data_IF_016257069710
#
_entry.id   IF_016257069710
#
_cell.length_a   1.000
_cell.length_b   1.000
_cell.length_c   1.000
_cell.angle_alpha   90.00
_cell.angle_beta   90.00
_cell.angle_gamma   90.00
#
_symmetry.space_group_name_H-M   'P 1'
#
loop_
_entity.id
_entity.type
_entity.pdbx_description
1 polymer ?
#
# COMPACT_ATOMS: atom_id res chain seq x y z
N UNK A 1 -32.82 9.31 -26.62
CA UNK A 1 -33.91 9.89 -25.94
C UNK A 1 -33.76 10.31 -24.61
N UNK A 2 -33.13 11.67 -24.46
CA UNK A 2 -32.75 11.75 -22.87
C UNK A 2 -33.97 11.27 -22.15
N UNK A 3 -33.49 10.99 -21.17
CA UNK A 3 -34.64 10.08 -20.46
C UNK A 3 -35.55 11.89 -19.77
N UNK A 4 -36.73 11.41 -18.87
CA UNK A 4 -37.54 12.65 -19.11
C UNK A 4 -36.58 12.94 -17.09
N UNK A 5 -35.58 11.65 -16.60
CA UNK A 5 -35.14 12.10 -15.33
C UNK A 5 -34.01 12.86 -15.64
N UNK A 6 -33.15 12.99 -17.13
CA UNK A 6 -31.77 13.80 -17.31
C UNK A 6 -32.42 15.03 -17.99
N UNK A 7 -33.68 15.29 -18.73
CA UNK A 7 -34.44 16.70 -18.29
C UNK A 7 -34.77 17.39 -16.66
N UNK A 8 -35.33 16.73 -16.16
CA UNK A 8 -35.21 16.90 -15.02
C UNK A 8 -34.11 17.80 -14.26
N UNK A 9 -32.87 17.12 -13.98
CA UNK A 9 -31.73 17.39 -13.80
C UNK A 9 -31.04 18.55 -14.73
N UNK A 10 -31.09 18.81 -15.99
CA UNK A 10 -30.71 19.41 -16.76
C UNK A 10 -31.67 20.83 -16.42
N UNK A 11 -32.77 21.22 -15.82
CA UNK A 11 -33.59 22.14 -15.55
C UNK A 11 -32.86 22.40 -13.84
N UNK A 12 -32.32 21.84 -13.32
CA UNK A 12 -32.55 22.60 -12.03
C UNK A 12 -31.29 22.58 -11.43
N UNK A 13 -30.47 24.03 -10.93
CA UNK A 13 -29.07 24.11 -10.41
C UNK A 13 -29.03 23.58 -8.72
N UNK A 14 -28.17 22.99 -8.83
CA UNK A 14 -27.54 22.26 -7.07
C UNK A 14 -27.57 23.02 -6.55
N UNK A 15 -27.27 24.40 -6.63
CA UNK A 15 -27.22 25.68 -5.65
C UNK A 15 -28.69 25.76 -5.15
N UNK A 16 -29.61 25.96 -5.92
CA UNK A 16 -30.75 26.48 -5.21
C UNK A 16 -31.48 25.53 -4.98
N UNK A 17 -31.39 24.13 -5.13
CA UNK A 17 -31.75 22.63 -4.43
C UNK A 17 -31.31 22.34 -3.21
N UNK A 18 -29.75 22.52 -2.86
CA UNK A 18 -29.40 22.66 -1.88
C UNK A 18 -29.62 23.83 -0.65
N UNK A 19 -29.79 24.66 -1.37
CA UNK A 19 -30.01 26.31 -0.64
C UNK A 19 -30.99 26.51 0.15
N UNK A 20 -32.11 25.32 -0.47
CA UNK A 20 -33.83 25.18 0.30
C UNK A 20 -32.95 24.70 1.54
N UNK A 21 -32.27 23.69 1.76
CA UNK A 21 -32.22 22.77 2.81
C UNK A 21 -30.96 23.15 3.84
N UNK A 22 -30.14 23.92 3.29
CA UNK A 22 -28.91 24.10 3.90
C UNK A 22 -28.59 25.36 3.85
N UNK A 23 -28.21 26.40 4.47
CA UNK A 23 -27.08 27.98 4.48
C UNK A 23 -26.39 27.42 3.69
N UNK A 24 -25.62 28.04 2.58
CA UNK A 24 -24.62 27.87 1.81
C UNK A 24 -23.91 29.22 2.28
N UNK A 25 -22.77 29.39 2.56
CA UNK A 25 -21.47 29.83 2.54
C UNK A 25 -20.93 30.68 1.49
N UNK A 26 -20.87 31.56 0.11
CA UNK A 26 -19.78 31.01 -0.81
C UNK A 26 -18.34 31.27 -0.22
N UNK A 27 -17.72 30.35 -1.36
CA UNK A 27 -15.78 30.78 -0.84
C UNK A 27 -15.34 30.19 -2.38
N UNK A 28 -14.93 31.25 -2.86
CA UNK A 28 -14.48 31.27 -3.96
C UNK A 28 -15.00 31.05 -5.36
N UNK A 29 -14.93 29.92 -6.13
CA UNK A 29 -16.05 29.50 -7.21
C UNK A 29 -17.12 28.80 -6.65
N UNK A 30 -17.02 28.53 -5.41
CA UNK A 30 -18.07 27.49 -5.17
C UNK A 30 -18.56 27.60 -3.63
N UNK A 31 -19.50 26.81 -3.02
CA UNK A 31 -20.01 27.11 -1.57
C UNK A 31 -19.99 26.14 -0.72
N UNK A 32 -20.01 26.19 0.72
CA UNK A 32 -19.87 25.52 1.30
C UNK A 32 -21.09 25.88 2.43
N UNK A 33 -21.68 24.46 3.39
CA UNK A 33 -22.38 24.61 4.77
C UNK A 33 -21.37 23.01 5.87
N UNK A 34 -22.37 22.95 6.84
CA UNK A 34 -22.06 22.20 7.46
C UNK A 34 -22.76 20.74 6.64
N UNK A 35 -21.88 19.76 6.96
CA UNK A 35 -22.73 18.39 6.30
C UNK A 35 -24.01 18.12 6.63
N UNK A 36 -25.35 17.79 6.07
CA UNK A 36 -26.38 17.26 7.38
C UNK A 36 -25.92 15.98 7.71
N UNK A 37 -24.95 14.95 7.12
CA UNK A 37 -24.84 13.94 6.75
C UNK A 37 -24.54 13.36 8.17
N UNK A 38 -23.49 14.39 8.79
CA UNK A 38 -22.48 13.69 9.66
C UNK A 38 -22.73 15.47 11.05
N UNK A 39 -23.33 14.76 12.48
CA UNK A 39 -22.65 16.21 13.23
C UNK A 39 -21.40 16.67 13.27
N UNK A 40 -21.20 17.97 12.62
CA UNK A 40 -20.43 19.03 12.53
C UNK A 40 -20.06 19.92 13.01
N UNK A 41 -18.83 21.09 13.50
CA UNK A 41 -18.95 22.64 14.01
C UNK A 41 -18.37 23.36 12.62
N UNK A 42 -17.61 22.53 11.47
CA UNK A 42 -16.92 23.61 10.58
C UNK A 42 -17.41 22.78 9.38
N UNK A 43 -17.78 23.81 8.50
CA UNK A 43 -18.19 23.18 7.44
C UNK A 43 -17.38 21.99 6.09
N UNK A 44 -17.61 21.29 5.92
CA UNK A 44 -16.92 19.79 5.21
C UNK A 44 -17.81 20.32 4.00
N UNK A 45 -18.92 20.35 3.57
CA UNK A 45 -19.94 19.86 2.57
C UNK A 45 -19.65 21.13 1.53
N UNK A 46 -19.29 20.73 0.44
CA UNK A 46 -19.01 21.87 -0.64
C UNK A 46 -19.90 21.48 -1.87
N UNK A 47 -20.51 22.91 -2.37
CA UNK A 47 -21.03 22.69 -3.74
C UNK A 47 -20.65 23.31 -4.72
N UNK A 48 -20.36 22.71 -5.63
CA UNK A 48 -19.80 23.42 -7.13
C UNK A 48 -20.67 23.92 -8.07
N UNK A 49 -21.22 25.07 -8.81
CA UNK A 49 -21.98 25.53 -9.60
C UNK A 49 -21.82 25.24 -10.81
N UNK A 50 -20.83 25.16 -10.98
CA UNK A 50 -20.10 25.09 -12.38
C UNK A 50 -19.77 23.65 -12.86
N UNK A 51 -19.73 22.30 -12.39
CA UNK A 51 -19.70 21.29 -12.02
C UNK A 51 -20.90 20.57 -11.71
N UNK A 52 -22.23 21.57 -11.08
CA UNK A 52 -23.12 21.30 -10.83
C UNK A 52 -23.38 19.47 -10.02
N UNK A 53 -22.46 19.62 -8.99
CA UNK A 53 -22.08 18.74 -8.30
C UNK A 53 -21.87 19.26 -6.63
N UNK A 54 -21.99 18.42 -5.24
CA UNK A 54 -21.52 18.56 -3.94
C UNK A 54 -20.65 17.52 -3.68
N UNK A 55 -20.00 17.78 -2.49
CA UNK A 55 -18.95 16.59 -2.15
C UNK A 55 -18.75 17.03 -0.45
N UNK A 56 -18.57 16.37 -0.03
CA UNK A 56 -18.05 16.01 1.61
C UNK A 56 -17.20 15.76 1.33
N UNK A 57 -16.07 16.21 2.19
CA UNK A 57 -14.71 15.94 2.17
C UNK A 57 -14.34 15.24 3.23
N UNK A 58 -14.08 13.67 3.54
CA UNK A 58 -13.61 13.26 4.53
C UNK A 58 -12.19 13.72 4.57
N UNK A 59 -11.37 13.24 5.86
CA UNK A 59 -9.95 14.22 6.46
C UNK A 59 -9.28 12.94 6.71
N UNK A 60 -8.09 13.20 7.03
CA UNK A 60 -7.08 12.18 7.36
C UNK A 60 -6.83 13.09 8.91
N UNK A 61 -6.22 12.33 9.88
CA UNK A 61 -6.03 12.63 10.84
C UNK A 61 -4.63 13.56 10.69
N UNK A 62 -3.88 14.38 11.91
CA UNK A 62 -3.10 15.02 12.25
C UNK A 62 -1.71 13.79 12.20
N UNK A 63 -0.80 13.86 11.45
CA UNK A 63 0.59 13.14 11.60
C UNK A 63 0.60 12.06 10.17
N UNK A 64 -0.45 12.13 9.56
CA UNK A 64 -0.24 11.45 8.54
C UNK A 64 -0.05 11.95 7.09
N UNK A 65 1.13 11.40 6.02
CA UNK A 65 2.06 11.12 5.95
C UNK A 65 0.97 11.85 3.95
N UNK A 66 2.01 13.20 3.49
CA UNK A 66 1.53 13.57 2.15
C UNK A 66 2.72 12.81 1.71
N UNK A 67 2.29 12.84 0.71
CA UNK A 67 3.73 12.76 -0.39
C UNK A 67 4.21 13.88 -0.92
N UNK A 68 4.90 14.49 -0.97
CA UNK A 68 5.35 15.72 -1.86
C UNK A 68 6.81 15.76 -2.69
N UNK A 69 6.86 16.74 -3.41
CA UNK A 69 8.21 16.58 -4.41
C UNK A 69 9.42 16.35 -3.38
N UNK A 70 9.85 17.03 -2.14
CA UNK A 70 10.87 17.36 -0.75
C UNK A 70 10.36 15.56 -0.49
N UNK A 71 9.94 15.08 -0.38
CA UNK A 71 9.64 13.60 0.45
C UNK A 71 8.00 13.79 1.24
N UNK A 72 8.48 12.71 2.13
CA UNK A 72 6.86 12.86 3.40
C UNK A 72 7.27 14.12 3.88
N UNK A 73 5.73 14.80 4.49
CA UNK A 73 5.72 15.51 5.15
C UNK A 73 3.97 15.42 5.87
N UNK A 74 4.51 15.93 7.12
CA UNK A 74 2.50 15.38 7.94
C UNK A 74 1.91 16.51 7.39
N UNK A 75 0.55 15.72 6.94
CA UNK A 75 -0.74 16.91 6.56
C UNK A 75 -0.55 18.21 7.27
N UNK A 76 -0.43 18.06 8.27
CA UNK A 76 0.05 19.73 8.94
C UNK A 76 0.57 20.95 8.91
N UNK A 77 1.80 20.67 8.41
CA UNK A 77 2.85 20.72 7.53
C UNK A 77 2.90 21.36 6.34
N UNK A 78 1.85 21.55 5.33
CA UNK A 78 1.89 21.55 4.29
C UNK A 78 1.13 22.38 4.42
N UNK A 79 1.48 23.58 3.34
CA UNK A 79 1.23 25.15 3.06
C UNK A 79 0.97 25.43 1.85
N UNK A 80 -0.20 26.00 1.35
CA UNK A 80 -1.15 26.53 0.24
C UNK A 80 0.38 26.78 -1.17
N UNK A 81 0.58 26.21 -1.93
CA UNK A 81 1.50 25.95 -3.15
C UNK A 81 2.57 25.05 -2.91
N UNK A 82 2.52 24.43 -1.70
CA UNK A 82 3.08 22.88 -2.02
C UNK A 82 2.47 21.78 -3.02
N UNK A 83 4.15 21.26 -3.61
CA UNK A 83 3.43 20.00 -4.54
C UNK A 83 3.14 19.17 -3.91
N UNK A 84 2.24 18.60 -4.36
CA UNK A 84 1.49 16.88 -3.90
C UNK A 84 1.56 16.08 -4.88
N UNK A 85 1.79 14.72 -4.29
CA UNK A 85 1.42 13.83 -5.13
C UNK A 85 -0.08 13.61 -5.45
N UNK A 86 -0.59 13.48 -6.82
CA UNK A 86 -2.30 13.09 -6.64
C UNK A 86 -2.07 11.69 -7.53
N UNK A 87 -3.17 10.81 -6.74
CA UNK A 87 -3.91 9.42 -7.95
C UNK A 87 -3.52 9.04 -9.05
N UNK A 88 -3.18 9.96 -10.17
CA UNK A 88 -2.78 10.20 -11.44
C UNK A 88 -1.45 10.00 -11.70
N UNK A 89 -0.48 9.95 -10.64
CA UNK A 89 1.05 10.04 -10.36
C UNK A 89 1.47 11.31 -11.06
N UNK A 90 0.89 12.68 -10.94
CA UNK A 90 1.50 13.83 -11.10
C UNK A 90 1.52 15.03 -9.67
N UNK A 91 2.14 16.04 -9.66
CA UNK A 91 2.63 17.04 -8.81
C UNK A 91 1.20 18.12 -8.94
N UNK A 92 0.98 18.22 -8.18
CA UNK A 92 -0.02 19.68 -8.15
C UNK A 92 0.02 20.11 -6.98
N UNK A 93 -0.20 21.63 -6.69
CA UNK A 93 -0.39 22.89 -5.91
C UNK A 93 -1.09 22.44 -4.93
N UNK A 94 -1.05 22.28 -3.68
CA UNK A 94 -1.98 22.91 -2.73
C UNK A 94 -2.57 24.12 -2.61
N UNK A 95 -3.63 24.14 -2.91
CA UNK A 95 -4.58 25.34 -2.96
C UNK A 95 -5.01 25.51 -2.08
N UNK A 96 -5.33 24.66 -1.19
CA UNK A 96 -5.49 25.27 0.42
C UNK A 96 -5.45 24.49 1.31
N UNK A 97 -5.43 24.67 2.55
CA UNK A 97 -5.30 23.42 3.87
C UNK A 97 -6.77 23.04 4.62
N UNK A 98 -6.96 22.15 5.14
CA UNK A 98 -8.44 22.29 5.77
C UNK A 98 -8.41 21.53 7.02
N UNK A 99 -8.81 22.09 8.17
CA UNK A 99 -8.88 21.59 9.64
C UNK A 99 -9.99 21.44 10.25
N UNK A 100 -10.12 20.44 11.00
CA UNK A 100 -11.96 20.71 11.76
C UNK A 100 -12.04 19.46 12.80
N UNK A 101 -12.17 19.88 14.07
CA UNK A 101 -12.40 19.27 15.11
C UNK A 101 -13.48 18.17 14.37
N UNK A 102 -13.19 16.84 14.69
CA UNK A 102 -14.00 15.47 14.01
C UNK A 102 -14.68 14.97 15.65
N UNK A 103 -15.48 14.62 15.51
CA UNK A 103 -16.56 14.20 16.46
C UNK A 103 -17.55 12.48 15.90
N UNK A 104 -16.88 11.73 15.65
CA UNK A 104 -17.47 10.23 15.00
C UNK A 104 -16.18 9.23 15.01
N UNK A 105 -16.44 8.01 14.25
CA UNK A 105 -15.86 6.91 14.23
C UNK A 105 -14.26 7.25 13.20
N UNK A 106 -13.56 7.14 13.31
CA UNK A 106 -12.33 7.00 12.74
C UNK A 106 -11.38 5.41 12.96
N UNK A 107 -11.42 5.09 11.60
CA UNK A 107 -11.06 4.07 10.63
C UNK A 107 -9.20 3.94 10.65
N UNK A 108 -8.48 2.79 11.09
CA UNK A 108 -7.21 2.41 11.24
C UNK A 108 -7.21 1.37 10.08
N UNK A 109 -6.77 1.66 8.93
CA UNK A 109 -6.38 0.66 8.30
C UNK A 109 -4.97 -0.07 8.05
N UNK A 110 -5.22 -1.05 7.94
CA UNK A 110 -3.44 -1.92 8.46
C UNK A 110 -4.01 -3.14 7.18
N UNK A 111 -2.29 -2.59 6.23
CA UNK A 111 -2.42 -3.49 4.95
C UNK A 111 -1.97 -4.53 5.16
N UNK A 112 -2.09 -5.55 5.09
CA UNK A 112 -1.20 -7.21 4.96
C UNK A 112 0.31 -7.21 4.46
N UNK A 113 0.70 -6.05 3.49
CA UNK A 113 2.09 -5.98 3.24
C UNK A 113 2.72 -4.11 3.45
N UNK A 114 2.01 -3.81 3.88
CA UNK A 114 2.90 -2.55 4.75
C UNK A 114 2.91 -2.88 6.11
N UNK A 115 3.47 -1.70 6.41
CA UNK A 115 4.41 -1.78 8.49
C UNK A 115 3.16 -0.53 8.59
N UNK A 116 3.11 0.52 7.42
CA UNK A 116 2.78 1.44 7.99
C UNK A 116 0.81 1.30 8.26
N UNK A 117 0.05 1.91 8.86
CA UNK A 117 -1.43 2.18 9.16
C UNK A 117 -1.28 3.58 8.60
N UNK A 118 -2.44 3.55 8.18
CA UNK A 118 -3.47 4.99 7.73
C UNK A 118 -5.00 4.89 8.78
N UNK A 119 -4.99 6.47 9.47
CA UNK A 119 -6.29 6.76 10.48
C UNK A 119 -6.99 7.75 9.25
N UNK A 120 -8.51 7.35 9.12
CA UNK A 120 -8.79 8.81 8.41
C UNK A 120 -10.58 8.26 8.63
N UNK A 121 -11.42 9.49 8.82
CA UNK A 121 -12.63 9.88 8.96
C UNK A 121 -13.47 8.75 8.04
N UNK A 122 -14.77 8.22 8.85
CA UNK A 122 -15.53 7.23 7.99
C UNK A 122 -16.21 7.50 7.16
N UNK A 123 -16.17 8.64 6.14
CA UNK A 123 -16.86 9.36 5.13
C UNK A 123 -15.38 9.38 4.11
N UNK A 124 -14.08 9.45 4.60
CA UNK A 124 -12.73 9.73 3.79
C UNK A 124 -13.08 8.32 2.47
N UNK A 125 -12.93 9.00 1.17
CA UNK A 125 -13.27 7.98 0.58
C UNK A 125 -11.73 7.14 -0.03
N UNK A 126 -11.21 5.99 -0.23
CA UNK A 126 -10.44 5.18 -0.54
C UNK A 126 -11.04 4.22 -1.98
N UNK A 127 -9.74 4.56 -2.95
CA UNK A 127 -9.60 3.40 -4.04
C UNK A 127 -9.66 2.12 -4.10
N UNK A 128 -10.74 1.01 -4.13
CA UNK A 128 -10.69 -0.86 -3.61
C UNK A 128 -10.97 -1.75 -5.20
N UNK A 129 -10.44 -2.48 -4.87
CA UNK A 129 -10.89 -3.32 -5.87
C UNK A 129 -11.22 -4.70 -4.96
N UNK A 130 -12.23 -5.02 -5.58
CA UNK A 130 -13.44 -6.14 -4.52
C UNK A 130 -13.02 -7.32 -5.18
N UNK A 131 -11.91 -8.01 -4.72
CA UNK A 131 -11.64 -9.62 -4.90
C UNK A 131 -12.16 -10.83 -4.96
N UNK A 132 -11.85 -11.60 -5.45
CA UNK A 132 -12.67 -12.83 -5.54
C UNK A 132 -12.13 -13.99 -5.28
N UNK A 133 -11.94 -14.61 -4.31
CA UNK A 133 -11.09 -15.71 -4.12
C UNK A 133 -10.78 -16.91 -5.35
N UNK A 134 -10.24 -17.24 -5.85
CA UNK A 134 -9.84 -18.40 -6.69
C UNK A 134 -10.16 -19.77 -6.08
N UNK A 135 -11.53 -20.61 -6.95
CA UNK A 135 -11.97 -21.91 -6.14
C UNK A 135 -10.88 -22.93 -7.00
N UNK A 136 -9.71 -22.31 -8.23
CA UNK A 136 -9.14 -23.59 -8.70
C UNK A 136 -7.69 -23.44 -8.03
N UNK A 137 -7.40 -22.71 -6.81
CA UNK A 137 -6.36 -22.85 -6.43
C UNK A 137 -6.29 -23.23 -4.92
N UNK A 138 -4.91 -23.97 -4.67
CA UNK A 138 -5.32 -24.67 -2.93
C UNK A 138 -5.40 -23.73 -1.90
N UNK A 139 -4.92 -21.94 -2.38
CA UNK A 139 -4.77 -21.39 -1.30
C UNK A 139 -6.11 -20.64 -0.59
N UNK A 140 -6.64 -20.39 0.23
CA UNK A 140 -8.19 -20.08 0.13
C UNK A 140 -7.86 -18.39 -0.24
N UNK A 141 -6.52 -17.81 0.26
CA UNK A 141 -6.38 -16.05 0.07
C UNK A 141 -5.75 -15.86 -1.46
N UNK A 142 -5.61 -16.87 -2.22
CA UNK A 142 -5.37 -16.33 -3.69
C UNK A 142 -6.55 -15.90 -4.76
N UNK A 143 -6.12 -14.51 -5.09
CA UNK A 143 -7.28 -13.78 -5.96
C UNK A 143 -6.91 -14.63 -6.93
N UNK A 144 -8.50 -14.35 -7.93
CA UNK A 144 -8.19 -14.06 -9.38
C UNK A 144 -6.59 -13.42 -10.30
N UNK A 145 -6.14 -13.71 -11.06
CA UNK A 145 -5.09 -12.92 -11.47
C UNK A 145 -5.74 -12.97 -13.08
N UNK A 146 -4.35 -12.10 -14.04
CA UNK A 146 -4.81 -12.22 -15.44
C UNK A 146 -3.87 -13.20 -15.95
N UNK A 147 -2.61 -13.17 -15.33
CA UNK A 147 -1.56 -14.21 -15.75
C UNK A 147 -1.80 -15.55 -15.12
N UNK A 148 -3.19 -15.98 -14.20
CA UNK A 148 -2.96 -17.24 -13.94
C UNK A 148 -2.95 -18.61 -14.88
N UNK A 149 -4.44 -18.92 -15.57
CA UNK A 149 -3.88 -19.45 -16.88
C UNK A 149 -5.20 -19.19 -17.85
N UNK A 150 -4.64 -19.14 -19.19
CA UNK A 150 -5.47 -18.63 -20.19
C UNK A 150 -6.84 -18.72 -20.05
N UNK A 151 -7.08 -21.03 -20.37
CA UNK A 151 -7.46 -21.24 -20.26
C UNK A 151 -8.74 -21.63 -19.35
N UNK A 152 -8.57 -20.60 -17.46
CA UNK A 152 -9.39 -20.85 -17.03
C UNK A 152 -10.64 -20.46 -17.02
N UNK A 153 -11.86 -21.16 -17.07
CA UNK A 153 -13.31 -20.62 -17.41
C UNK A 153 -13.66 -19.91 -16.74
N UNK A 154 -13.39 -19.54 -15.53
CA UNK A 154 -14.09 -18.31 -14.51
C UNK A 154 -13.68 -17.10 -14.23
N UNK A 155 -11.97 -17.21 -14.81
CA UNK A 155 -11.55 -15.70 -15.18
C UNK A 155 -12.49 -14.19 -14.28
N UNK A 156 -12.73 -14.70 -12.98
CA UNK A 156 -13.12 -13.68 -12.68
C UNK A 156 -12.36 -12.17 -12.51
N UNK A 157 -10.86 -12.33 -12.46
CA UNK A 157 -10.12 -11.03 -12.79
C UNK A 157 -10.79 -10.02 -13.67
N UNK A 158 -11.55 -10.15 -14.80
CA UNK A 158 -12.15 -9.36 -15.95
C UNK A 158 -13.29 -8.95 -15.24
N UNK A 159 -14.11 -8.86 -14.13
CA UNK A 159 -14.75 -7.99 -13.64
C UNK A 159 -14.38 -6.84 -12.60
N UNK A 160 -12.93 -7.42 -12.40
CA UNK A 160 -12.07 -6.07 -11.35
C UNK A 160 -12.10 -5.25 -11.64
N UNK A 161 -13.15 -4.36 -10.71
CA UNK A 161 -13.33 -2.92 -11.38
C UNK A 161 -12.18 -1.81 -10.38
N UNK A 162 -11.87 -1.12 -10.55
CA UNK A 162 -11.76 0.33 -9.32
C UNK A 162 -13.16 0.74 -8.68
N UNK A 163 -13.23 1.02 -7.51
CA UNK A 163 -14.47 1.53 -6.94
C UNK A 163 -13.54 3.07 -6.03
N UNK A 164 -14.17 3.74 -5.59
CA UNK A 164 -14.28 4.64 -4.52
C UNK A 164 -15.27 3.95 -3.77
N UNK A 165 -15.37 4.35 -2.76
CA UNK A 165 -15.56 3.87 -1.77
C UNK A 165 -16.10 4.42 -0.07
N UNK A 166 -16.44 4.48 1.11
CA UNK A 166 -16.05 5.40 2.12
C UNK A 166 -15.38 4.42 2.73
N UNK A 167 -14.49 4.70 4.09
CA UNK A 167 -14.05 4.26 5.00
C UNK A 167 -14.80 3.17 5.85
N UNK A 168 -15.63 3.63 6.11
CA UNK A 168 -16.60 2.48 6.43
C UNK A 168 -17.63 1.46 5.86
N UNK A 169 -17.68 1.52 4.81
CA UNK A 169 -17.61 0.64 3.84
C UNK A 169 -16.62 -0.74 3.30
N UNK A 170 -15.74 0.14 4.13
CA UNK A 170 -14.44 -0.83 3.82
C UNK A 170 -14.62 -2.54 4.80
N UNK A 171 -14.54 -4.11 4.01
CA UNK A 171 -14.34 -5.08 4.71
C UNK A 171 -13.14 -6.04 4.61
N UNK A 172 -13.01 -6.82 5.63
CA UNK A 172 -11.70 -7.37 5.42
C UNK A 172 -11.07 -8.22 4.19
N UNK A 173 -9.97 -7.97 3.75
CA UNK A 173 -9.86 -8.70 2.28
C UNK A 173 -10.16 -7.80 1.18
N UNK A 174 -10.48 -6.62 1.61
CA UNK A 174 -10.67 -5.80 0.64
C UNK A 174 -9.25 -5.28 -0.10
N UNK A 175 -8.98 -4.78 -1.65
CA UNK A 175 -7.36 -4.83 -2.35
C UNK A 175 -7.73 -3.35 -2.05
N UNK A 176 -7.09 -2.21 -0.68
CA UNK A 176 -6.98 -1.47 -1.27
C UNK A 176 -5.71 -0.58 -2.61
N UNK A 177 -6.43 0.07 -3.17
CA UNK A 177 -5.55 0.88 -4.47
C UNK A 177 -4.77 2.07 -3.21
N UNK A 178 -3.24 2.08 -3.46
CA UNK A 178 -2.61 2.93 -2.64
C UNK A 178 -1.19 3.39 -4.11
N UNK A 179 -0.74 4.65 -3.83
CA UNK A 179 0.53 4.62 -4.52
C UNK A 179 2.11 3.68 -4.13
N UNK A 180 2.08 2.74 -4.90
CA UNK A 180 3.51 2.07 -4.10
C UNK A 180 4.41 3.08 -4.12
N UNK A 181 4.92 3.40 -3.04
CA UNK A 181 5.95 4.27 -2.28
C UNK A 181 7.23 3.71 -2.36
N UNK A 182 7.90 4.24 -3.78
CA UNK A 182 9.79 3.79 -3.84
C UNK A 182 10.29 5.32 -2.87
N UNK A 183 10.75 4.54 -1.75
CA UNK A 183 11.42 5.88 -1.05
C UNK A 183 12.81 5.99 -1.10
N UNK A 184 13.79 6.43 -1.54
CA UNK A 184 14.97 6.33 -1.70
C UNK A 184 15.28 7.16 -0.69
N UNK A 185 16.19 6.61 0.13
CA UNK A 185 17.06 7.42 1.39
C UNK A 185 18.48 6.67 1.65
N UNK A 186 19.29 7.30 1.96
CA UNK A 186 20.57 6.89 2.49
C UNK A 186 19.98 5.99 3.74
N UNK A 187 20.61 4.84 3.84
CA UNK A 187 20.54 4.07 4.87
C UNK A 187 22.30 3.70 5.42
N UNK A 188 22.83 3.89 6.57
CA UNK A 188 23.76 3.06 7.11
C UNK A 188 23.66 2.21 7.84
N UNK A 189 22.72 1.75 8.01
CA UNK A 189 22.18 0.59 9.21
C UNK A 189 20.76 0.42 8.89
N UNK A 190 21.06 -1.47 8.30
CA UNK A 190 19.45 -2.46 7.82
C UNK A 190 19.12 -2.79 9.07
N UNK A 191 17.77 -2.19 9.42
CA UNK A 191 17.04 -2.64 10.89
C UNK A 191 16.20 -3.71 10.12
N UNK A 192 16.11 -4.83 10.48
CA UNK A 192 15.40 -6.00 10.68
C UNK A 192 14.36 -6.46 11.52
N UNK A 193 14.54 -5.44 12.71
CA UNK A 193 12.92 -5.89 13.34
C UNK A 193 11.66 -5.12 12.58
N UNK A 194 12.19 -3.77 11.97
CA UNK A 194 11.07 -3.35 11.19
C UNK A 194 10.65 -4.25 10.22
N UNK A 195 11.03 -5.30 9.61
CA UNK A 195 10.37 -6.09 8.87
C UNK A 195 10.22 -7.35 9.70
N UNK A 196 10.26 -7.54 10.92
CA UNK A 196 10.07 -9.02 11.52
C UNK A 196 8.28 -8.69 12.17
N UNK A 197 7.26 -9.10 11.43
CA UNK A 197 6.22 -9.45 11.99
C UNK A 197 5.97 -10.86 12.85
N UNK A 198 6.85 -11.64 12.92
CA UNK A 198 6.63 -12.59 13.28
C UNK A 198 6.08 -13.23 14.92
N UNK A 199 5.10 -13.27 14.85
CA UNK A 199 4.67 -13.77 16.68
C UNK A 199 5.22 -14.92 16.66
N UNK A 200 5.70 -15.10 18.08
CA UNK A 200 6.48 -15.95 19.04
C UNK A 200 5.24 -17.29 18.84
N UNK A 201 5.51 -18.45 17.93
CA UNK A 201 4.59 -19.70 18.07
C UNK A 201 4.68 -20.77 19.18
N UNK A 202 4.00 -21.03 20.30
CA UNK A 202 4.63 -22.56 20.63
C UNK A 202 4.88 -23.23 19.77
N UNK A 203 4.98 -23.47 18.63
CA UNK A 203 5.13 -24.73 17.81
C UNK A 203 6.23 -24.16 16.92
N UNK A 204 7.40 -25.06 16.92
CA UNK A 204 8.42 -24.81 15.35
C UNK A 204 9.59 -24.56 15.87
N UNK A 205 10.76 -24.95 15.47
CA UNK A 205 12.26 -24.49 15.62
C UNK A 205 12.66 -23.46 16.41
N UNK A 206 13.34 -23.61 17.37
CA UNK A 206 13.62 -22.18 17.91
C UNK A 206 14.88 -21.97 17.11
N UNK A 207 14.51 -20.36 16.81
CA UNK A 207 15.33 -19.62 15.98
C UNK A 207 16.57 -19.39 16.58
N UNK A 208 17.95 -19.56 16.13
CA UNK A 208 19.06 -18.48 16.80
C UNK A 208 18.45 -16.92 16.50
N UNK A 209 18.52 -16.50 17.52
CA UNK A 209 19.65 -15.03 17.18
C UNK A 209 20.02 -14.03 16.06
N UNK A 210 19.78 -13.51 15.28
CA UNK A 210 20.63 -13.21 14.31
C UNK A 210 20.53 -11.69 14.52
N UNK A 211 21.90 -11.24 13.97
CA UNK A 211 21.88 -9.88 14.24
C UNK A 211 20.50 -8.80 13.53
N UNK A 212 19.80 -7.91 14.54
CA UNK A 212 18.57 -7.38 14.25
C UNK A 212 19.36 -5.96 13.45
N UNK A 213 20.58 -5.90 13.67
CA UNK A 213 21.01 -3.96 13.18
C UNK A 213 21.86 -4.47 12.38
N UNK A 214 22.19 -4.53 10.86
CA UNK A 214 22.78 -5.14 9.72
C UNK A 214 23.38 -3.53 8.98
N UNK A 215 25.07 -3.12 9.24
CA UNK A 215 25.89 -1.86 8.77
C UNK A 215 25.22 -2.18 6.85
N UNK A 216 24.54 -0.95 6.27
CA UNK A 216 25.11 -0.74 5.11
C UNK A 216 27.03 -1.34 4.50
N UNK A 217 27.13 -2.53 4.32
CA UNK A 217 28.61 -2.96 4.32
C UNK A 217 28.53 -3.54 2.73
N UNK A 218 30.28 -3.38 2.37
CA UNK A 218 30.59 -3.86 0.55
C UNK A 218 29.52 -5.25 1.09
N UNK A 219 30.25 -5.79 1.88
CA UNK A 219 29.87 -7.71 2.06
C UNK A 219 28.45 -7.59 2.22
N UNK A 220 27.23 -6.73 2.68
CA UNK A 220 25.89 -7.18 2.51
C UNK A 220 25.76 -6.96 1.22
N UNK A 221 26.17 -5.71 0.40
CA UNK A 221 25.96 -4.99 -0.83
C UNK A 221 26.11 -6.54 -2.06
N UNK A 222 27.42 -6.67 -1.74
CA UNK A 222 27.69 -7.70 -2.72
C UNK A 222 26.65 -9.19 -2.41
N UNK A 223 26.53 -9.58 -1.11
CA UNK A 223 25.49 -10.33 -0.63
C UNK A 223 24.34 -10.60 -1.61
N UNK A 224 23.91 -9.45 -1.34
CA UNK A 224 22.67 -8.78 -2.10
C UNK A 224 22.49 -8.81 -3.30
N UNK A 225 23.38 -8.52 -4.28
CA UNK A 225 24.15 -8.68 -5.40
C UNK A 225 23.47 -10.04 -5.91
N UNK A 226 24.03 -11.00 -5.03
CA UNK A 226 24.01 -12.46 -5.20
C UNK A 226 22.80 -13.02 -5.34
N UNK A 227 22.25 -12.31 -4.18
CA UNK A 227 20.82 -12.71 -3.98
C UNK A 227 19.70 -12.39 -4.99
N UNK A 228 19.77 -11.17 -5.69
CA UNK A 228 19.04 -10.67 -6.83
C UNK A 228 19.35 -11.41 -8.00
N UNK A 229 20.79 -12.23 -8.01
CA UNK A 229 21.29 -12.73 -9.35
C UNK A 229 20.21 -13.88 -9.44
N UNK A 230 20.54 -15.00 -8.28
CA UNK A 230 20.70 -16.46 -8.24
C UNK A 230 19.74 -16.85 -7.03
N UNK A 231 19.74 -15.84 -5.93
CA UNK A 231 18.73 -16.12 -4.65
C UNK A 231 17.11 -16.61 -4.77
N UNK A 232 16.80 -17.27 -4.35
CA UNK A 232 15.42 -17.36 -3.71
C UNK A 232 15.41 -18.11 -2.61
N UNK A 233 13.83 -17.59 -1.99
CA UNK A 233 13.61 -17.80 -0.71
C UNK A 233 12.98 -19.50 -0.82
N UNK A 234 12.68 -20.37 0.41
CA UNK A 234 11.72 -21.40 0.21
C UNK A 234 11.13 -20.48 2.10
N UNK A 235 10.00 -21.92 2.50
CA UNK A 235 9.90 -21.44 3.55
C UNK A 235 10.39 -21.64 5.09
N UNK A 236 11.47 -22.30 5.05
CA UNK A 236 13.14 -22.49 6.05
C UNK A 236 14.33 -21.98 5.87
N UNK A 237 14.82 -21.53 4.46
CA UNK A 237 15.63 -21.13 4.14
C UNK A 237 15.83 -20.51 2.91
N UNK A 238 16.89 -19.80 2.77
CA UNK A 238 17.31 -18.60 1.22
C UNK A 238 17.99 -20.10 0.86
N UNK A 239 18.02 -19.64 -0.62
CA UNK A 239 19.02 -20.76 -1.47
C UNK A 239 19.46 -19.70 -2.49
N UNK A 240 20.60 -20.59 -2.68
CA UNK A 240 21.60 -19.49 -4.21
C UNK A 240 21.85 -20.88 -5.20
N UNK A 241 21.39 -20.69 -6.58
CA UNK A 241 21.14 -21.45 -7.49
C UNK A 241 22.60 -21.35 -8.38
N UNK A 242 23.78 -21.94 -8.35
CA UNK A 242 25.02 -21.58 -9.37
C UNK A 242 25.20 -22.61 -10.37
N UNK A 243 25.76 -22.10 -11.16
CA UNK A 243 26.60 -23.41 -12.24
C UNK A 243 27.79 -24.27 -11.26
N UNK A 244 27.94 -25.33 -12.01
CA UNK A 244 28.95 -26.45 -11.37
C UNK A 244 30.49 -25.75 -11.57
N UNK A 245 30.68 -24.78 -12.20
CA UNK A 245 32.20 -24.16 -12.26
C UNK A 245 32.14 -22.86 -11.34
N UNK A 246 31.23 -22.56 -10.56
CA UNK A 246 31.19 -21.17 -9.85
C UNK A 246 31.49 -21.54 -8.80
N UNK A 247 32.12 -22.51 -8.41
CA UNK A 247 32.81 -23.21 -6.74
C UNK A 247 33.44 -21.59 -6.30
N UNK A 248 33.99 -20.42 -6.05
CA UNK A 248 34.52 -19.87 -5.85
C UNK A 248 33.27 -18.51 -5.23
N UNK A 249 32.14 -18.31 -6.34
CA UNK A 249 31.54 -17.73 -6.34
C UNK A 249 30.47 -18.33 -4.73
N UNK A 250 30.23 -19.48 -5.10
CA UNK A 250 29.32 -20.77 -3.99
C UNK A 250 30.35 -20.14 -2.49
N UNK A 251 31.80 -20.26 -2.64
CA UNK A 251 32.35 -20.42 -1.16
C UNK A 251 32.32 -18.60 -0.51
N UNK A 252 32.17 -18.00 -1.44
CA UNK A 252 32.31 -16.26 -1.01
C UNK A 252 30.77 -15.84 -0.45
N UNK A 253 29.54 -17.03 -1.01
CA UNK A 253 28.56 -16.68 -0.58
C UNK A 253 28.60 -17.25 0.75
N UNK A 254 28.84 -18.53 1.44
CA UNK A 254 28.82 -18.92 2.50
C UNK A 254 29.77 -18.04 3.27
N UNK A 255 30.64 -17.41 2.84
CA UNK A 255 31.59 -16.65 4.16
C UNK A 255 30.94 -15.43 4.11
N UNK A 256 29.88 -14.82 3.52
CA UNK A 256 29.30 -13.54 3.37
C UNK A 256 27.87 -14.00 4.41
N UNK A 257 27.46 -14.68 4.18
CA UNK A 257 26.52 -15.44 5.00
C UNK A 257 26.80 -15.49 6.67
N UNK A 258 27.51 -16.38 6.70
CA UNK A 258 28.37 -16.72 7.67
C UNK A 258 29.10 -15.10 8.94
N UNK A 259 29.53 -14.50 8.02
CA UNK A 259 30.26 -12.73 8.33
C UNK A 259 28.96 -12.42 9.00
N UNK A 260 27.97 -11.86 8.01
CA UNK A 260 26.89 -11.32 8.08
C UNK A 260 25.93 -11.30 9.40
N UNK A 261 25.08 -12.77 9.40
CA UNK A 261 24.43 -13.25 9.97
C UNK A 261 24.71 -14.13 11.17
N UNK A 262 26.00 -14.77 11.20
CA UNK A 262 26.49 -15.87 11.98
C UNK A 262 25.71 -17.45 11.57
N UNK A 263 25.30 -17.09 10.67
CA UNK A 263 24.36 -18.25 10.19
C UNK A 263 25.56 -19.39 9.16
N UNK A 264 25.12 -20.45 9.66
CA UNK A 264 25.62 -21.77 8.72
C UNK A 264 25.08 -21.70 7.17
N UNK A 265 26.06 -21.58 6.44
CA UNK A 265 25.39 -22.06 5.05
C UNK A 265 26.52 -23.30 4.35
N UNK A 266 25.67 -23.95 3.80
CA UNK A 266 26.31 -25.25 3.21
C UNK A 266 25.97 -25.64 1.71
N UNK A 267 26.77 -25.94 0.81
CA UNK A 267 27.06 -26.70 -0.47
C UNK A 267 26.64 -27.82 -0.68
N UNK A 268 25.48 -28.00 -2.03
CA UNK A 268 25.22 -29.37 -2.38
C UNK A 268 25.26 -29.02 -3.74
N UNK A 269 25.54 -30.36 -4.09
CA UNK A 269 25.38 -30.49 -6.01
C UNK A 269 24.09 -31.77 -6.08
N UNK A 270 23.69 -30.65 -7.23
CA UNK A 270 22.33 -31.27 -7.30
C UNK A 270 22.79 -32.80 -8.00
N UNK A 271 22.02 -33.98 -7.62
CA UNK A 271 22.46 -34.79 -8.54
C UNK A 271 20.97 -34.92 -9.21
N UNK A 272 21.38 -34.90 -10.60
CA UNK A 272 19.68 -35.06 -11.81
C UNK A 272 20.22 -34.74 -12.97
N UNK A 273 18.80 -34.75 -13.80
CA UNK A 273 18.96 -34.26 -15.37
C UNK A 273 19.89 -32.69 -15.27
N UNK A 274 19.46 -31.78 -14.10
CA UNK A 274 20.16 -30.31 -14.12
C UNK A 274 21.35 -30.55 -13.13
N UNK A 275 22.21 -30.70 -13.47
CA UNK A 275 23.92 -30.25 -13.01
C UNK A 275 23.64 -29.10 -12.15
N UNK A 276 24.55 -28.69 -10.85
CA UNK A 276 24.24 -27.05 -10.48
C UNK A 276 24.68 -27.21 -8.76
N UNK A 277 25.50 -26.42 -8.80
CA UNK A 277 25.30 -25.71 -6.90
C UNK A 277 24.17 -24.82 -6.43
N UNK A 278 23.79 -25.11 -5.17
CA UNK A 278 22.80 -25.24 -4.49
C UNK A 278 23.63 -24.57 -3.23
N UNK A 279 23.63 -23.84 -2.78
CA UNK A 279 24.18 -23.32 -1.31
C UNK A 279 22.17 -23.21 -0.16
N UNK A 280 22.46 -23.23 0.52
CA UNK A 280 21.48 -23.02 1.59
C UNK A 280 21.84 -22.66 2.64
N UNK A 281 21.18 -21.31 3.18
CA UNK A 281 21.33 -20.82 4.80
C UNK A 281 20.18 -21.13 5.12
N UNK A 282 20.04 -21.90 6.84
CA UNK A 282 18.36 -21.99 7.42
C UNK A 282 18.96 -21.52 8.59
N UNK A 283 18.73 -20.53 9.74
CA UNK A 283 18.38 -20.05 10.91
C UNK A 283 17.61 -21.53 11.75
N UNK A 284 18.26 -22.11 11.71
CA UNK A 284 17.62 -23.68 13.29
C UNK A 284 18.17 -24.22 13.83
#
# INVERSE_FOLDING_TARGET
MDSIIDEIKNRLDIVEVISSYLKLEKVGSNYRALCPFHSEKKPSFFVSPTRQIWHCFGCFLPGSLVKTKKGYHKIEELQVGDLVLTHKGRYMPVIRTLWRPYNGYVYTIKLRKSNEEVTLTEDHKVFVIRTKNCKYKSRKTRICQRNCNKSCPAQFWKDYKIEKIQAKDLTLNDFLLYPINQKIEDIQILDLEKYWQRKEKRFGPKIKNIPTKIPISEDLLKLLGYYIAEGSNHRAYIRFSLGNHERELASEIIQLVEKIFGVRATIHKRKGAKTGLEITACNT
#
